data_IF_140334928057
#
_entry.id   IF_140334928057
#
_cell.length_a   1.000
_cell.length_b   1.000
_cell.length_c   1.000
_cell.angle_alpha   90.00
_cell.angle_beta   90.00
_cell.angle_gamma   90.00
#
_symmetry.space_group_name_H-M   'P 1'
#
loop_
_entity.id
_entity.type
_entity.pdbx_description
1 polymer ?
#
# COMPACT_ATOMS: atom_id res chain seq x y z
N UNK A 1 5.64 -7.82 -35.93
CA UNK A 1 4.57 -8.27 -35.70
C UNK A 1 4.07 -7.67 -34.14
N UNK A 2 2.63 -6.85 -34.39
CA UNK A 2 1.98 -6.53 -33.30
C UNK A 2 1.17 -7.63 -32.68
N UNK A 3 1.92 -7.39 -31.35
CA UNK A 3 0.99 -8.19 -30.28
C UNK A 3 -0.36 -7.96 -30.28
N UNK A 4 -1.27 -8.81 -30.58
CA UNK A 4 -2.54 -8.99 -30.52
C UNK A 4 -2.67 -8.69 -28.74
N UNK A 5 -3.58 -7.24 -28.55
CA UNK A 5 -4.47 -7.17 -26.89
C UNK A 5 -4.66 -8.57 -26.66
N UNK A 6 -4.53 -9.39 -26.18
CA UNK A 6 -5.46 -10.44 -25.64
C UNK A 6 -6.07 -9.84 -24.85
N UNK A 7 -7.35 -9.36 -25.00
CA UNK A 7 -8.07 -8.47 -24.07
C UNK A 7 -8.71 -9.35 -22.96
N UNK A 8 -8.77 -9.15 -21.62
CA UNK A 8 -9.48 -9.86 -20.70
C UNK A 8 -10.83 -10.24 -20.10
N UNK A 9 -10.57 -11.80 -20.44
CA UNK A 9 -12.31 -12.30 -20.45
C UNK A 9 -12.57 -12.01 -19.09
N UNK A 10 -11.59 -12.16 -18.05
CA UNK A 10 -11.76 -11.87 -16.84
C UNK A 10 -11.00 -11.06 -16.15
N UNK A 11 -11.06 -10.50 -14.77
CA UNK A 11 -10.47 -9.46 -14.03
C UNK A 11 -10.27 -10.02 -12.52
N UNK A 12 -9.50 -10.42 -11.91
CA UNK A 12 -9.20 -9.89 -10.07
C UNK A 12 -8.93 -9.22 -9.42
N UNK A 13 -9.25 -8.51 -8.51
CA UNK A 13 -9.56 -7.46 -7.72
C UNK A 13 -9.59 -8.09 -6.47
N UNK A 14 -8.59 -7.28 -5.82
CA UNK A 14 -8.13 -7.66 -4.06
C UNK A 14 -7.96 -6.59 -3.43
N UNK A 15 -8.35 -6.66 -2.31
CA UNK A 15 -8.35 -5.25 -1.27
C UNK A 15 -7.09 -6.07 -0.65
N UNK A 16 -6.02 -5.19 -0.09
CA UNK A 16 -5.38 -5.51 0.85
C UNK A 16 -5.43 -4.56 2.03
N UNK A 17 -4.78 -5.03 3.02
CA UNK A 17 -4.49 -4.10 4.29
C UNK A 17 -3.42 -3.38 3.99
N UNK A 18 -3.38 -2.26 4.63
CA UNK A 18 -2.62 -0.97 4.72
C UNK A 18 -1.66 -1.08 5.05
N UNK A 19 -0.64 -2.21 5.97
CA UNK A 19 0.60 -2.57 6.33
C UNK A 19 1.52 -2.98 4.87
N UNK A 20 0.63 -3.77 4.14
CA UNK A 20 1.40 -3.78 2.79
C UNK A 20 2.36 -2.41 2.40
N UNK A 21 1.85 -1.26 3.04
CA UNK A 21 2.89 -0.11 2.67
C UNK A 21 3.89 -0.12 3.58
N UNK A 22 4.37 -0.95 4.56
CA UNK A 22 5.64 -1.49 5.02
C UNK A 22 6.88 -1.33 4.30
N UNK A 23 6.41 -1.97 3.08
CA UNK A 23 7.46 -2.18 2.02
C UNK A 23 8.56 -1.51 2.19
N UNK A 24 8.45 -0.26 1.82
CA UNK A 24 9.58 0.62 2.12
C UNK A 24 10.71 0.50 3.11
N UNK A 25 9.90 0.22 4.40
CA UNK A 25 10.71 -0.07 5.39
C UNK A 25 11.50 -0.92 5.76
N UNK A 26 10.77 -2.12 4.94
CA UNK A 26 11.51 -3.83 4.84
C UNK A 26 12.36 -3.22 4.09
N UNK A 27 12.77 -2.79 2.96
CA UNK A 27 13.84 -2.37 2.01
C UNK A 27 14.75 -1.55 2.48
N UNK A 28 14.66 -0.69 3.35
CA UNK A 28 15.44 0.61 4.03
C UNK A 28 15.83 -0.48 5.32
N UNK A 29 15.42 -1.41 6.08
CA UNK A 29 16.04 -2.76 6.63
C UNK A 29 17.01 -3.49 6.38
N UNK A 30 16.79 -3.30 5.24
CA UNK A 30 17.67 -4.99 4.54
C UNK A 30 19.22 -4.37 3.80
N UNK A 31 18.58 -2.76 3.48
CA UNK A 31 20.18 -2.16 2.92
C UNK A 31 21.13 -1.86 4.17
N UNK A 32 20.46 -1.01 5.20
CA UNK A 32 21.08 -0.29 6.33
C UNK A 32 21.83 -1.74 6.95
N UNK A 33 21.08 -3.13 7.05
CA UNK A 33 21.89 -4.42 7.14
C UNK A 33 22.77 -4.60 6.95
N UNK A 34 22.95 -4.36 5.19
CA UNK A 34 24.25 -5.09 4.40
C UNK A 34 24.93 -3.76 4.73
N UNK A 35 24.84 -2.33 4.95
CA UNK A 35 25.79 -1.56 5.23
C UNK A 35 26.57 -1.60 6.41
N UNK A 36 25.64 -1.63 7.21
CA UNK A 36 25.91 -2.29 9.19
C UNK A 36 27.14 -3.07 8.89
N UNK A 37 27.02 -4.75 8.31
CA UNK A 37 27.39 -5.86 8.19
C UNK A 37 29.37 -5.42 7.55
N UNK A 38 29.25 -4.49 6.97
CA UNK A 38 30.69 -4.11 6.29
C UNK A 38 31.30 -2.95 7.61
N UNK A 39 30.67 -2.71 8.38
CA UNK A 39 31.04 -1.54 9.37
C UNK A 39 31.59 -2.36 10.89
N UNK A 40 33.42 -1.73 10.70
CA UNK A 40 33.12 -2.37 12.16
C UNK A 40 32.12 -1.67 13.42
N UNK A 41 32.44 -1.47 13.31
CA UNK A 41 31.27 -0.72 14.72
C UNK A 41 29.89 0.14 13.94
N UNK A 42 28.79 0.46 15.41
CA UNK A 42 27.74 0.44 14.77
C UNK A 42 27.69 2.06 14.65
N UNK A 43 26.77 2.69 13.02
CA UNK A 43 26.85 4.02 12.58
C UNK A 43 25.40 4.43 13.20
N UNK A 44 25.72 5.81 14.09
CA UNK A 44 24.28 6.30 14.66
C UNK A 44 23.61 6.92 13.35
N UNK A 45 24.85 7.22 12.22
CA UNK A 45 23.79 7.81 10.99
C UNK A 45 22.66 6.77 10.30
N UNK A 46 23.32 5.30 10.07
CA UNK A 46 22.07 4.65 9.43
C UNK A 46 20.77 4.36 10.83
N UNK A 47 21.05 4.40 11.87
CA UNK A 47 19.89 4.35 13.09
C UNK A 47 18.99 5.69 12.75
N UNK A 48 19.29 6.96 12.37
CA UNK A 48 18.67 8.08 12.65
C UNK A 48 17.91 7.97 10.95
N UNK A 49 18.60 7.32 9.92
CA UNK A 49 17.88 7.02 8.87
C UNK A 49 16.83 6.12 8.90
N UNK A 50 17.07 4.72 9.70
CA UNK A 50 15.83 3.65 10.13
C UNK A 50 14.86 4.40 10.83
N UNK A 51 14.92 4.90 12.03
CA UNK A 51 14.08 6.05 12.61
C UNK A 51 13.19 6.89 11.37
N UNK A 52 14.15 7.68 10.84
CA UNK A 52 12.80 9.03 10.06
C UNK A 52 12.46 8.30 9.14
N UNK A 53 12.97 7.04 8.52
CA UNK A 53 12.06 5.97 7.49
C UNK A 53 10.89 5.35 8.71
N UNK A 54 11.09 4.91 9.64
CA UNK A 54 10.17 4.10 10.26
C UNK A 54 8.87 5.18 10.70
N UNK A 55 9.27 6.23 11.19
CA UNK A 55 8.52 7.34 11.64
C UNK A 55 7.63 7.69 9.98
N UNK A 56 8.08 8.08 8.70
CA UNK A 56 7.49 8.44 7.75
C UNK A 56 6.52 7.67 7.55
N UNK A 57 6.65 6.20 7.40
CA UNK A 57 6.15 5.52 7.37
C UNK A 57 5.02 5.28 8.22
N UNK A 58 5.09 4.92 9.73
CA UNK A 58 3.60 4.79 10.77
C UNK A 58 2.60 6.28 10.49
N UNK A 59 3.25 7.41 10.08
CA UNK A 59 2.87 8.67 9.92
C UNK A 59 2.04 8.54 8.29
N UNK A 60 1.97 8.56 7.26
CA UNK A 60 1.72 7.55 6.01
C UNK A 60 0.49 6.98 6.39
N UNK A 61 0.93 5.93 7.29
CA UNK A 61 -0.13 5.10 7.58
C UNK A 61 -1.21 5.28 8.24
N UNK A 62 -0.96 6.36 9.12
CA UNK A 62 -1.80 6.19 10.41
C UNK A 62 -2.89 7.49 9.66
N UNK A 63 -2.85 7.92 8.53
CA UNK A 63 -3.52 9.51 8.31
C UNK A 63 -3.81 9.56 6.66
N UNK A 64 -5.05 9.97 6.81
CA UNK A 64 -5.72 10.11 5.17
C UNK A 64 -5.40 11.01 4.74
N UNK A 65 -4.68 11.43 4.05
CA UNK A 65 -4.63 13.07 3.41
C UNK A 65 -5.42 12.81 1.66
N UNK A 66 -6.08 13.73 1.92
CA UNK A 66 -6.72 13.85 1.01
C UNK A 66 -6.19 14.74 -0.38
N UNK A 67 -5.01 15.72 0.31
CA UNK A 67 -4.53 17.22 -0.79
C UNK A 67 -2.93 16.57 -0.31
N UNK A 68 -2.38 16.33 -1.36
CA UNK A 68 -0.47 15.94 -1.76
C UNK A 68 0.36 17.59 -1.45
N UNK A 69 -0.66 18.74 -1.29
CA UNK A 69 0.16 19.91 -1.14
C UNK A 69 0.09 20.31 0.27
N UNK A 70 -0.97 19.96 1.01
CA UNK A 70 -1.20 20.05 2.42
C UNK A 70 -0.34 18.98 3.39
N UNK A 71 -0.07 17.85 3.19
CA UNK A 71 0.60 16.37 3.35
C UNK A 71 2.24 16.67 3.33
N UNK A 72 2.46 17.15 2.02
CA UNK A 72 4.28 17.76 1.95
C UNK A 72 4.80 18.46 2.44
N UNK A 73 3.92 19.54 3.05
CA UNK A 73 4.26 20.65 4.04
C UNK A 73 4.45 19.77 4.95
N UNK A 74 3.70 19.40 5.56
CA UNK A 74 3.27 18.60 7.36
C UNK A 74 4.41 17.62 7.09
N UNK A 75 4.87 16.79 6.03
CA UNK A 75 5.85 16.57 6.49
C UNK A 75 6.93 16.24 6.29
N UNK A 76 7.24 17.52 5.41
CA UNK A 76 8.59 18.30 5.76
C UNK A 76 9.17 19.00 6.99
N UNK A 77 8.01 19.44 7.30
CA UNK A 77 8.15 20.39 8.59
C UNK A 77 8.44 18.99 9.41
N UNK A 78 7.34 17.96 9.54
CA UNK A 78 7.75 16.96 10.41
C UNK A 78 9.21 16.04 10.23
N UNK A 79 9.97 15.93 8.54
CA UNK A 79 10.97 15.60 9.20
C UNK A 79 12.09 16.52 9.16
N UNK A 80 12.12 18.06 8.95
CA UNK A 80 13.13 19.12 9.39
C UNK A 80 13.07 18.86 11.24
N UNK A 81 11.99 18.81 11.66
CA UNK A 81 11.74 18.39 12.99
C UNK A 81 12.60 17.35 13.39
N UNK A 82 12.51 16.20 13.00
CA UNK A 82 13.69 14.74 13.10
C UNK A 82 14.13 15.21 13.43
N UNK A 83 14.95 16.05 11.90
CA UNK A 83 16.75 15.53 11.65
C UNK A 83 17.46 16.96 12.85
N UNK A 84 16.77 17.82 13.19
CA UNK A 84 16.72 19.07 14.22
C UNK A 84 17.02 18.13 15.48
N UNK A 85 15.66 17.25 15.61
CA UNK A 85 15.78 16.21 17.20
C UNK A 85 16.79 15.53 17.45
N UNK A 86 17.53 14.81 15.96
CA UNK A 86 18.34 13.65 16.40
C UNK A 86 19.47 14.04 15.64
N UNK A 87 19.90 15.26 14.83
CA UNK A 87 20.89 15.75 14.25
C UNK A 87 21.62 16.91 14.94
N UNK A 88 20.50 17.66 15.73
CA UNK A 88 21.38 18.88 15.83
C UNK A 88 20.88 19.41 17.84
N UNK A 89 19.77 18.89 17.90
CA UNK A 89 19.61 18.80 19.54
C UNK A 89 20.75 18.20 20.14
N UNK A 90 21.47 16.94 19.70
CA UNK A 90 22.09 16.62 20.86
C UNK A 90 23.62 16.94 20.60
N UNK A 91 24.20 17.82 19.47
CA UNK A 91 25.43 18.66 19.28
C UNK A 91 25.13 19.91 20.17
N UNK A 92 24.49 20.51 19.98
CA UNK A 92 24.02 21.92 20.75
C UNK A 92 23.83 22.01 22.03
N UNK A 93 22.75 20.47 22.39
CA UNK A 93 21.95 21.08 23.71
C UNK A 93 22.88 20.43 24.84
N UNK A 94 23.86 19.27 24.68
CA UNK A 94 25.01 18.64 25.23
C UNK A 94 26.06 19.42 26.26
N UNK A 95 26.11 20.92 25.71
CA UNK A 95 26.65 21.92 26.76
C UNK A 95 25.69 22.34 27.68
N UNK A 96 24.33 22.50 27.55
CA UNK A 96 23.73 23.26 28.11
C UNK A 96 22.67 22.37 29.08
N UNK A 97 22.37 21.24 29.02
CA UNK A 97 21.57 19.80 29.26
C UNK A 97 22.48 18.81 29.73
N UNK A 98 23.15 18.60 30.12
CA UNK A 98 23.62 17.71 31.08
C UNK A 98 22.54 16.09 30.62
N UNK A 99 22.77 15.50 29.92
CA UNK A 99 21.99 14.27 29.02
C UNK A 99 21.12 14.77 27.67
N UNK A 100 21.00 15.73 27.46
CA UNK A 100 20.29 15.99 25.82
C UNK A 100 21.13 15.46 24.85
N UNK A 101 22.76 14.96 24.95
CA UNK A 101 23.86 14.86 24.35
C UNK A 101 24.14 13.50 24.02
N UNK A 102 23.31 12.72 24.76
CA UNK A 102 23.48 11.22 24.34
C UNK A 102 22.84 10.31 24.26
N UNK A 103 21.92 11.22 22.98
CA UNK A 103 21.31 10.34 22.48
C UNK A 103 21.86 9.66 21.30
N UNK A 104 22.73 7.90 21.39
CA UNK A 104 22.80 7.08 20.84
C UNK A 104 21.86 6.40 20.01
N UNK A 105 21.39 6.79 19.34
CA UNK A 105 20.43 5.81 17.87
C UNK A 105 21.79 5.04 17.36
N UNK A 106 22.68 4.59 17.75
CA UNK A 106 23.48 3.38 17.19
C UNK A 106 22.29 1.96 17.17
N UNK A 107 22.54 1.81 16.16
CA UNK A 107 21.52 0.26 16.11
C UNK A 107 22.97 -0.44 16.05
N UNK A 108 22.05 -2.07 16.55
CA UNK A 108 23.42 -3.49 16.05
C UNK A 108 23.07 -3.72 15.12
N UNK A 109 23.39 -4.23 13.98
CA UNK A 109 23.45 -4.88 12.75
C UNK A 109 22.15 -5.96 12.87
N UNK A 110 22.18 -6.46 14.28
CA UNK A 110 21.19 -7.43 14.68
C UNK A 110 20.16 -7.03 14.19
N UNK A 111 19.64 -5.59 14.60
CA UNK A 111 18.22 -5.33 14.78
C UNK A 111 17.60 -5.07 13.37
N UNK A 112 18.67 -4.34 12.86
CA UNK A 112 18.07 -4.50 11.39
C UNK A 112 17.52 -5.76 10.51
N UNK A 113 18.73 -6.62 10.82
CA UNK A 113 18.19 -8.34 10.12
C UNK A 113 16.97 -8.55 11.21
N UNK A 114 16.83 -8.21 12.22
CA UNK A 114 15.70 -8.95 12.50
C UNK A 114 14.13 -8.23 12.28
N UNK A 115 14.34 -6.75 12.27
CA UNK A 115 13.17 -5.66 11.30
C UNK A 115 12.97 -6.54 10.00
N UNK A 116 13.73 -6.17 9.72
CA UNK A 116 13.72 -7.22 7.75
C UNK A 116 12.86 -8.97 7.94
N UNK A 117 13.50 -9.36 8.83
CA UNK A 117 12.59 -11.07 8.93
C UNK A 117 11.15 -10.22 9.35
N UNK A 118 11.13 -9.70 10.10
CA UNK A 118 9.43 -9.30 11.10
C UNK A 118 9.02 -9.36 9.97
N UNK A 119 9.37 -7.88 9.42
CA UNK A 119 8.45 -7.08 7.83
C UNK A 119 8.50 -8.31 6.95
N UNK A 120 9.66 -9.13 6.40
CA UNK A 120 9.35 -9.86 5.63
C UNK A 120 8.20 -11.08 5.95
N UNK A 121 8.17 -11.49 6.70
CA UNK A 121 6.76 -12.35 6.85
C UNK A 121 5.80 -12.22 7.50
N UNK A 122 5.18 -10.94 7.79
CA UNK A 122 4.42 -9.90 7.76
C UNK A 122 3.58 -9.79 6.30
N UNK A 123 4.80 -8.98 5.61
CA UNK A 123 4.44 -8.91 4.48
C UNK A 123 3.99 -10.26 3.49
N UNK A 124 5.06 -11.01 3.75
CA UNK A 124 4.75 -12.29 2.80
C UNK A 124 3.41 -12.73 2.99
N UNK A 125 2.70 -13.00 4.40
CA UNK A 125 1.86 -13.49 4.96
C UNK A 125 0.64 -12.92 4.23
N UNK A 126 0.32 -11.86 4.30
CA UNK A 126 -0.42 -10.67 3.40
C UNK A 126 -1.00 -10.82 1.89
N UNK A 127 0.57 -10.48 1.68
CA UNK A 127 0.15 -11.22 -0.02
C UNK A 127 -0.26 -12.18 -0.36
N UNK A 128 0.06 -13.55 0.59
CA UNK A 128 -0.21 -14.69 0.84
C UNK A 128 -1.49 -14.79 0.88
N UNK A 129 -2.55 -14.06 1.77
CA UNK A 129 -3.86 -14.25 2.17
C UNK A 129 -4.60 -13.09 1.29
N UNK A 130 -4.25 -12.50 0.91
CA UNK A 130 -4.79 -11.71 -0.44
C UNK A 130 -5.16 -12.43 -1.91
N UNK A 131 -4.49 -13.69 -2.25
CA UNK A 131 -4.53 -14.98 -2.80
C UNK A 131 -5.80 -15.46 -2.62
N UNK A 132 -6.43 -15.45 -1.42
CA UNK A 132 -7.32 -16.43 -0.72
C UNK A 132 -8.58 -15.58 -1.42
N UNK A 133 -9.06 -14.49 -0.52
CA UNK A 133 -10.16 -13.47 -0.70
C UNK A 133 -9.52 -12.44 -2.17
N UNK A 134 -10.44 -12.98 -3.01
CA UNK A 134 -10.78 -12.03 -4.34
C UNK A 134 -11.93 -12.11 -4.74
N UNK A 135 -12.24 -10.94 -5.26
CA UNK A 135 -13.20 -10.83 -6.76
C UNK A 135 -13.08 -11.13 -7.93
N UNK A 136 -13.46 -11.89 -8.39
CA UNK A 136 -13.46 -12.49 -9.92
C UNK A 136 -14.71 -11.67 -10.40
N UNK A 137 -14.16 -11.25 -11.74
CA UNK A 137 -15.42 -10.10 -12.35
C UNK A 137 -15.07 -10.94 -13.85
N UNK A 138 -16.14 -11.50 -14.21
CA UNK A 138 -16.36 -12.07 -15.47
C UNK A 138 -17.54 -11.47 -16.01
N UNK A 139 -18.05 -11.35 -17.29
CA UNK A 139 -19.02 -10.74 -18.38
C UNK A 139 -20.41 -10.87 -17.95
N UNK A 140 -20.72 -11.83 -16.70
CA UNK A 140 -21.88 -12.20 -16.59
C UNK A 140 -21.99 -12.28 -14.59
N UNK A 141 -21.20 -12.39 -14.27
CA UNK A 141 -21.22 -12.80 -13.01
C UNK A 141 -19.82 -12.11 -12.32
N UNK A 142 -19.92 -11.31 -10.60
CA UNK A 142 -19.21 -11.37 -9.89
C UNK A 142 -19.00 -12.68 -8.91
N UNK A 143 -17.91 -12.60 -8.79
CA UNK A 143 -17.30 -14.15 -7.74
C UNK A 143 -17.09 -13.87 -6.63
N UNK A 144 -17.33 -13.24 -5.70
CA UNK A 144 -16.54 -13.27 -4.22
C UNK A 144 -16.01 -14.29 -3.51
N UNK A 145 -14.86 -14.75 -3.55
CA UNK A 145 -14.54 -15.64 -2.59
C UNK A 145 -13.84 -15.22 -1.35
N UNK A 146 -14.30 -15.45 -0.49
CA UNK A 146 -14.00 -15.25 0.77
C UNK A 146 -13.03 -16.21 1.94
N UNK A 147 -12.06 -16.53 0.90
CA UNK A 147 -10.92 -17.65 1.43
C UNK A 147 -11.21 -18.68 1.25
N UNK A 148 -10.32 -19.72 2.33
CA UNK A 148 -10.00 -20.87 1.38
C UNK A 148 -10.62 -21.98 1.48
N UNK A 149 -11.72 -21.56 2.58
CA UNK A 149 -12.98 -22.81 3.03
C UNK A 149 -14.32 -22.02 2.41
N UNK A 150 -14.99 -21.04 1.91
CA UNK A 150 -15.56 -20.24 1.66
C UNK A 150 -16.05 -20.52 0.77
N UNK A 151 -17.29 -20.75 1.12
CA UNK A 151 -18.34 -20.55 -0.35
C UNK A 151 -18.28 -19.29 -1.32
N UNK A 152 -18.51 -19.75 -2.15
CA UNK A 152 -17.95 -18.57 -3.32
C UNK A 152 -19.39 -17.64 -3.26
N UNK A 153 -19.59 -15.93 -3.58
CA UNK A 153 -20.60 -15.92 -3.39
C UNK A 153 -20.75 -15.19 -4.88
N UNK A 154 -22.07 -15.02 -5.50
CA UNK A 154 -22.06 -14.85 -6.73
C UNK A 154 -23.14 -13.44 -7.03
N UNK A 155 -22.74 -12.93 -7.89
CA UNK A 155 -23.79 -11.58 -7.99
C UNK A 155 -23.95 -11.20 -9.68
N UNK A 156 -24.90 -10.28 -10.04
CA UNK A 156 -24.77 -10.52 -11.34
C UNK A 156 -24.76 -8.84 -11.67
N UNK A 157 -23.92 -9.11 -12.89
CA UNK A 157 -22.86 -7.39 -13.73
C UNK A 157 -23.98 -7.06 -13.76
N UNK A 158 -25.27 -6.93 -14.40
CA UNK A 158 -26.28 -6.29 -15.18
C UNK A 158 -26.62 -5.19 -14.41
N UNK A 159 -26.43 -4.38 -14.80
CA UNK A 159 -26.36 -2.90 -14.10
C UNK A 159 -25.29 -2.21 -12.99
N UNK A 160 -24.44 -2.84 -13.17
CA UNK A 160 -22.94 -2.49 -12.02
C UNK A 160 -22.75 -1.55 -12.71
N UNK A 161 -23.01 -0.52 -11.12
CA UNK A 161 -21.85 0.31 -11.18
C UNK A 161 -20.87 0.28 -10.26
N UNK A 162 -19.66 1.39 -10.83
CA UNK A 162 -18.71 0.88 -9.47
C UNK A 162 -18.05 2.58 -9.53
N UNK A 163 -16.86 2.65 -8.83
CA UNK A 163 -16.70 4.32 -8.20
C UNK A 163 -15.31 4.05 -7.78
N UNK A 164 -13.93 4.56 -8.74
CA UNK A 164 -12.60 4.19 -8.18
C UNK A 164 -12.75 6.25 -7.24
N UNK A 165 -12.28 6.06 -6.03
CA UNK A 165 -11.58 6.86 -5.11
C UNK A 165 -10.36 6.98 -5.19
N UNK A 166 -9.56 7.64 -5.35
CA UNK A 166 -8.14 8.09 -4.43
C UNK A 166 -8.30 9.02 -3.45
N UNK A 167 -8.56 7.94 -2.04
CA UNK A 167 -8.84 8.08 -0.31
C UNK A 167 -7.19 8.99 -0.43
N UNK A 168 -6.19 8.67 -0.66
CA UNK A 168 -4.71 9.08 0.19
C UNK A 168 -3.68 9.05 -1.24
N UNK A 169 -2.90 10.24 -1.55
CA UNK A 169 -1.81 10.14 -2.67
C UNK A 169 -0.74 9.31 -2.43
N UNK A 170 -0.29 8.98 -0.91
CA UNK A 170 0.43 7.85 -0.64
C UNK A 170 0.31 6.95 -1.27
N UNK A 171 -0.95 6.20 -0.95
CA UNK A 171 -1.33 5.33 -1.23
C UNK A 171 -1.17 4.75 -3.10
N UNK A 172 -1.70 5.85 -3.35
CA UNK A 172 -1.43 5.77 -5.24
C UNK A 172 0.27 6.33 -5.68
N UNK A 173 0.84 6.91 -4.97
CA UNK A 173 2.61 6.88 -5.21
C UNK A 173 2.99 5.90 -5.18
N UNK A 174 2.92 4.98 -4.00
CA UNK A 174 3.89 3.70 -3.52
C UNK A 174 3.48 2.95 -4.17
N UNK A 175 2.15 2.48 -4.28
CA UNK A 175 1.67 1.39 -5.07
C UNK A 175 0.49 1.31 -6.31
N UNK A 176 0.36 2.83 -6.51
CA UNK A 176 -0.86 2.80 -7.68
C UNK A 176 -2.24 2.94 -6.81
N UNK A 177 -2.28 2.58 -5.52
CA UNK A 177 -3.72 2.15 -4.81
C UNK A 177 -4.83 3.07 -4.25
N UNK A 178 -5.86 2.64 -4.38
CA UNK A 178 -7.03 3.55 -4.02
C UNK A 178 -8.41 2.79 -3.82
N UNK A 179 -9.57 3.21 -3.60
CA UNK A 179 -10.62 2.42 -3.06
C UNK A 179 -11.51 2.21 -4.31
N UNK A 180 -11.85 1.42 -4.54
CA UNK A 180 -12.52 0.91 -5.29
C UNK A 180 -14.17 0.56 -4.83
N UNK A 181 -15.10 1.11 -5.19
CA UNK A 181 -16.55 0.70 -4.82
C UNK A 181 -17.76 -0.14 -6.06
N UNK A 182 -17.99 -1.00 -5.97
CA UNK A 182 -18.86 -1.60 -6.83
C UNK A 182 -20.29 -1.88 -6.22
N UNK A 183 -21.07 -1.82 -7.00
CA UNK A 183 -22.99 -1.43 -6.40
C UNK A 183 -23.45 -2.61 -7.61
N UNK A 184 -23.61 -4.02 -7.65
CA UNK A 184 -24.70 -4.47 -8.17
C UNK A 184 -26.17 -4.02 -8.03
N UNK A 185 -26.75 -3.73 -9.75
CA UNK A 185 -27.89 -3.02 -9.50
C UNK A 185 -28.94 -3.72 -8.96
N UNK A 186 -28.80 -5.19 -8.54
CA UNK A 186 -30.00 -6.23 -8.28
C UNK A 186 -29.67 -6.60 -6.63
N UNK A 187 -28.19 -5.92 -6.21
CA UNK A 187 -28.17 -6.32 -4.99
C UNK A 187 -28.05 -5.18 -4.19
N UNK A 188 -28.56 -5.20 -2.83
CA UNK A 188 -28.73 -4.22 -1.72
C UNK A 188 -27.06 -4.15 -1.22
N UNK A 189 -26.07 -5.15 -1.43
CA UNK A 189 -24.59 -5.51 -1.01
C UNK A 189 -23.75 -4.51 -1.94
N UNK A 190 -23.21 -3.43 -1.40
CA UNK A 190 -22.13 -2.46 -1.68
C UNK A 190 -20.82 -3.12 -1.50
N UNK A 191 -20.47 -3.56 -2.68
CA UNK A 191 -18.86 -3.99 -2.10
C UNK A 191 -17.39 -3.24 -2.20
N UNK A 192 -17.08 -2.97 -1.02
CA UNK A 192 -15.95 -2.03 -1.44
C UNK A 192 -14.72 -2.52 -0.73
N UNK A 193 -13.98 -1.97 -1.91
CA UNK A 193 -12.31 -2.51 -1.77
C UNK A 193 -11.16 -1.29 -1.35
N UNK A 194 -11.01 -0.81 -0.01
CA UNK A 194 -9.90 0.51 0.36
C UNK A 194 -9.33 0.30 -0.17
N UNK A 195 -8.24 -1.00 -0.68
CA UNK A 195 -6.67 -0.45 -0.97
C UNK A 195 -6.87 -1.59 -2.28
N UNK A 196 -6.76 -1.10 -3.55
CA UNK A 196 -6.88 -1.92 -4.99
C UNK A 196 -5.46 -1.90 -5.45
N UNK A 197 -4.50 -2.00 -5.66
CA UNK A 197 -2.94 -1.87 -5.85
C UNK A 197 -3.83 -1.67 -7.76
N UNK A 198 -2.52 -0.65 -7.98
CA UNK A 198 -2.84 -0.22 -9.50
C UNK A 198 -4.16 -0.14 -9.95
N UNK A 199 -5.19 0.93 -9.54
CA UNK A 199 -6.57 0.65 -9.41
C UNK A 199 -6.79 1.79 -10.79
N UNK A 200 -6.11 1.89 -11.43
CA UNK A 200 -6.12 2.52 -12.45
C UNK A 200 -6.05 1.68 -13.99
N UNK A 201 -5.39 0.16 -13.85
CA UNK A 201 -5.15 -0.47 -14.54
C UNK A 201 -6.69 -1.13 -14.73
N UNK A 202 -6.74 -1.52 -13.23
CA UNK A 202 -7.93 -2.56 -12.40
C UNK A 202 -9.03 -1.86 -13.28
N UNK A 203 -9.53 -0.14 -13.33
CA UNK A 203 -10.82 0.57 -13.45
C UNK A 203 -10.41 0.33 -15.48
N UNK A 204 -9.68 0.69 -15.98
CA UNK A 204 -9.27 0.29 -17.21
C UNK A 204 -10.22 -0.88 -17.61
N UNK A 205 -9.48 -1.99 -17.57
CA UNK A 205 -9.85 -3.61 -17.91
C UNK A 205 -11.56 -3.73 -17.45
N UNK A 206 -11.98 -3.09 -16.25
CA UNK A 206 -13.21 -3.65 -16.25
C UNK A 206 -14.47 -2.85 -16.88
N UNK A 207 -13.77 -1.19 -16.90
CA UNK A 207 -14.27 -0.10 -18.68
C UNK A 207 -14.31 -1.48 -19.48
N UNK A 208 -13.34 -1.94 -20.24
CA UNK A 208 -13.12 -2.56 -21.08
C UNK A 208 -14.54 -4.02 -21.09
N UNK A 209 -14.38 -4.60 -20.00
CA UNK A 209 -15.16 -5.94 -19.72
C UNK A 209 -16.51 -5.06 -20.21
N UNK A 210 -16.94 -4.44 -19.72
CA UNK A 210 -18.65 -3.78 -19.64
C UNK A 210 -19.05 -3.59 -20.79
N UNK A 211 -18.12 -2.70 -21.21
CA UNK A 211 -18.62 -2.26 -22.67
C UNK A 211 -19.26 -3.21 -23.50
N UNK A 212 -18.83 -4.18 -23.87
CA UNK A 212 -18.93 -5.49 -24.35
C UNK A 212 -20.35 -6.59 -24.17
N UNK A 213 -20.41 -6.16 -22.96
CA UNK A 213 -21.98 -6.62 -21.57
C UNK A 213 -23.22 -5.40 -22.53
N UNK A 214 -22.64 -4.40 -22.96
CA UNK A 214 -24.15 -3.22 -22.57
C UNK A 214 -24.29 -3.18 -24.84
N UNK A 215 -23.84 -4.22 -25.40
CA UNK A 215 -24.40 -4.22 -26.80
C UNK A 215 -24.50 -6.07 -26.96
N UNK A 216 -26.29 -5.70 -26.70
CA UNK A 216 -26.90 -6.70 -27.24
C UNK A 216 -27.97 -6.05 -28.14
N UNK A 217 -28.45 -5.75 -29.18
CA UNK A 217 -29.33 -4.70 -29.69
C UNK A 217 -30.86 -5.86 -29.38
N UNK A 218 -31.89 -5.20 -29.18
CA UNK A 218 -32.87 -5.98 -29.50
C UNK A 218 -33.42 -6.82 -30.76
N UNK A 219 -33.14 -7.80 -31.26
CA UNK A 219 -33.93 -7.99 -31.91
C UNK A 219 -35.00 -7.80 -32.79
N UNK A 220 -35.34 -6.49 -33.55
CA UNK A 220 -36.70 -5.72 -33.92
C UNK A 220 -36.98 -6.75 -34.86
N UNK A 221 -37.85 -7.83 -34.71
CA UNK A 221 -38.60 -8.51 -35.64
C UNK A 221 -39.49 -7.47 -35.66
#
# INVERSE_FOLDING_TARGET
MSAQEKHPTEIFIRSYPKVIFFWPLLITSFILWIIQVFSADPVPILGTVWFIVFFINIFVTAFDFSSTKFFVLILAIVVIILLVVFLVLPKVAGPILPGAGQLDLSLSPQFYLVMTLILFFILGIVIISTRFEYYKIERNEIIHKKGIFSSAERFPVKSLRFKKEIPDVFEFFLLRAGKFTMMPGKADEVMILDTVLNINKVEKHLDWLLSHVSVEPDEID
#
